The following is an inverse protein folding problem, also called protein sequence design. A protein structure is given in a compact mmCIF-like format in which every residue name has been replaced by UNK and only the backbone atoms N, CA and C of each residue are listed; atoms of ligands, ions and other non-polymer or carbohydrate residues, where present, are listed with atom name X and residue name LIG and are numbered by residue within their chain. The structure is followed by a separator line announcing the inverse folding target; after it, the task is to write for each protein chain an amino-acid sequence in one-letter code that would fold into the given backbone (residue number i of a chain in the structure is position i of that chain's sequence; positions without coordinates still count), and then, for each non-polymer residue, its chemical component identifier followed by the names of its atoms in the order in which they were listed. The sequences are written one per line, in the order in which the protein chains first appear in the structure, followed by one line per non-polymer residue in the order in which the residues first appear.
data_IF_060779718313
#
_entry.id   IF_060779718313
#
_cell.length_a   1.000
_cell.length_b   1.000
_cell.length_c   1.000
_cell.angle_alpha   90.00
_cell.angle_beta   90.00
_cell.angle_gamma   90.00
#
_symmetry.space_group_name_H-M   'P 1'
#
loop_
_entity.id
_entity.type
_entity.pdbx_description
1 polymer ?
#
# COMPACT_ATOMS: atom_id res chain seq x y z
N UNK A 1 -3.46 34.59 -18.19
CA UNK A 1 -3.03 34.72 -17.00
C UNK A 1 -3.23 33.28 -16.05
N UNK A 2 -1.97 33.18 -16.22
CA UNK A 2 -1.47 31.45 -15.55
C UNK A 2 -1.74 31.63 -13.95
N UNK A 3 -2.52 30.57 -13.19
CA UNK A 3 -2.36 30.73 -11.44
C UNK A 3 -1.21 29.66 -11.68
N UNK A 4 0.14 29.96 -11.31
CA UNK A 4 0.89 29.62 -10.31
C UNK A 4 0.29 28.49 -9.44
N UNK A 5 -0.09 27.56 -9.38
CA UNK A 5 -0.03 26.73 -8.52
C UNK A 5 1.44 26.81 -7.24
N UNK A 6 1.25 26.99 -6.28
CA UNK A 6 2.16 26.99 -5.51
C UNK A 6 1.66 25.80 -4.46
N UNK A 7 2.78 24.26 -4.32
CA UNK A 7 2.67 24.07 -3.28
C UNK A 7 2.47 24.47 -1.42
N UNK A 8 1.93 23.67 -1.26
CA UNK A 8 1.49 24.01 -0.04
C UNK A 8 3.16 23.70 1.05
N UNK A 9 3.49 24.66 1.40
CA UNK A 9 5.07 24.10 2.33
C UNK A 9 4.15 23.68 3.53
N UNK A 10 4.34 22.26 3.86
CA UNK A 10 4.17 21.89 5.37
C UNK A 10 5.62 21.49 5.76
N UNK A 11 5.89 22.86 6.63
CA UNK A 11 7.13 23.37 7.01
C UNK A 11 7.68 22.13 9.02
N UNK A 12 6.12 21.05 8.82
CA UNK A 12 6.38 20.29 9.91
C UNK A 12 5.66 19.37 9.73
N UNK A 13 6.15 17.75 9.33
CA UNK A 13 5.70 16.45 8.99
C UNK A 13 6.58 15.91 10.46
N UNK A 14 5.46 15.59 11.42
CA UNK A 14 6.35 14.26 12.25
C UNK A 14 6.38 13.28 11.93
N UNK A 15 7.13 11.99 11.29
CA UNK A 15 7.48 10.98 11.52
C UNK A 15 7.18 9.79 12.56
N UNK A 16 6.90 10.65 13.45
CA UNK A 16 7.48 9.89 14.65
C UNK A 16 8.48 9.12 14.90
N UNK A 17 9.15 9.06 16.07
CA UNK A 17 10.33 8.98 16.40
C UNK A 17 10.59 7.42 15.93
N UNK A 18 10.64 6.91 14.40
CA UNK A 18 12.04 5.64 14.45
C UNK A 18 13.16 5.58 15.08
N UNK A 19 13.84 4.98 15.79
CA UNK A 19 15.07 5.06 15.78
C UNK A 19 16.26 5.33 14.91
N UNK A 20 16.36 6.77 14.59
CA UNK A 20 17.34 6.96 13.70
C UNK A 20 18.42 6.96 14.19
N UNK A 21 19.98 6.54 13.89
CA UNK A 21 21.08 6.61 14.66
C UNK A 21 21.40 7.60 14.58
N UNK A 22 22.57 8.50 15.82
CA UNK A 22 22.85 9.93 15.98
C UNK A 22 23.65 10.14 14.72
N UNK A 23 23.90 10.58 13.97
CA UNK A 23 24.89 11.03 12.91
C UNK A 23 24.67 11.60 11.80
N UNK A 24 23.48 11.91 11.19
CA UNK A 24 22.73 12.29 10.14
C UNK A 24 22.03 13.92 10.50
N UNK A 25 22.56 14.83 9.91
CA UNK A 25 22.21 16.57 9.87
C UNK A 25 21.01 16.60 10.57
N UNK A 26 21.33 17.77 11.34
CA UNK A 26 20.13 18.57 12.23
C UNK A 26 19.13 18.96 11.58
N UNK A 27 18.60 19.23 10.36
CA UNK A 27 18.11 20.43 9.78
C UNK A 27 16.45 19.76 9.13
N UNK A 28 15.56 19.93 10.09
CA UNK A 28 14.62 19.71 9.79
C UNK A 28 13.84 18.78 8.67
N UNK A 29 13.78 17.53 8.93
CA UNK A 29 12.63 16.91 7.65
C UNK A 29 11.53 16.81 8.34
N UNK A 30 10.44 17.93 7.46
CA UNK A 30 9.50 17.81 7.46
C UNK A 30 8.23 16.51 7.97
N UNK A 31 7.57 16.57 8.81
CA UNK A 31 6.84 15.60 9.51
C UNK A 31 5.73 15.43 9.41
N UNK A 32 4.85 14.39 8.41
CA UNK A 32 3.49 14.50 8.36
C UNK A 32 2.60 14.78 9.54
N UNK A 33 1.85 14.97 9.42
CA UNK A 33 0.65 15.41 10.67
C UNK A 33 0.74 14.05 11.57
N UNK A 34 0.54 13.87 12.49
CA UNK A 34 1.06 13.40 13.83
C UNK A 34 -0.46 12.44 13.83
N UNK A 35 -0.81 11.05 13.38
CA UNK A 35 -2.04 10.19 13.83
C UNK A 35 -2.49 10.68 15.65
N UNK A 36 -1.88 11.59 15.99
CA UNK A 36 -2.29 12.08 17.26
C UNK A 36 -2.87 13.24 17.42
N UNK A 37 -3.18 14.31 16.30
CA UNK A 37 -3.41 15.11 16.19
C UNK A 37 -4.87 14.84 16.08
N UNK A 38 -5.14 14.02 15.48
CA UNK A 38 -6.95 13.26 15.00
C UNK A 38 -6.99 12.60 16.20
N UNK A 39 -6.52 12.15 17.23
CA UNK A 39 -6.66 11.51 18.93
C UNK A 39 -6.45 11.73 20.00
N UNK A 40 -5.96 13.29 19.81
CA UNK A 40 -6.45 14.23 21.16
C UNK A 40 -7.99 14.03 21.34
N UNK A 41 -8.65 13.42 20.86
CA UNK A 41 -9.84 12.76 21.57
C UNK A 41 -10.03 11.66 22.28
N UNK A 42 -8.30 11.23 22.31
CA UNK A 42 -8.79 9.91 23.10
C UNK A 42 -7.82 10.70 24.47
N UNK A 43 -7.03 11.68 24.72
CA UNK A 43 -6.31 11.91 25.67
C UNK A 43 -7.49 12.91 26.76
N UNK A 44 -8.63 13.83 26.50
CA UNK A 44 -9.36 14.10 27.21
C UNK A 44 -10.43 13.28 28.25
N UNK A 45 -9.97 11.56 28.70
CA UNK A 45 -10.70 11.28 29.63
C UNK A 45 -11.79 11.13 30.05
N UNK A 46 -12.62 11.07 28.86
CA UNK A 46 -13.99 10.04 28.43
C UNK A 46 -13.66 8.75 28.57
N UNK A 47 -14.06 7.56 29.28
CA UNK A 47 -14.36 6.42 29.43
C UNK A 47 -15.16 6.02 27.87
N UNK A 48 -14.91 5.99 26.84
CA UNK A 48 -15.19 5.20 25.70
C UNK A 48 -15.68 3.92 26.33
N UNK A 49 -17.14 3.45 26.17
CA UNK A 49 -17.99 2.10 26.25
C UNK A 49 -17.29 0.96 25.93
N UNK A 50 -17.49 0.22 27.38
CA UNK A 50 -16.93 -1.28 26.84
C UNK A 50 -16.16 -1.81 25.76
N UNK A 51 -15.17 -2.22 25.00
CA UNK A 51 -15.10 -2.81 23.51
C UNK A 51 -15.72 -4.28 23.53
N UNK A 52 -16.52 -4.90 24.31
CA UNK A 52 -16.97 -6.02 24.08
C UNK A 52 -18.41 -5.67 23.66
N UNK A 53 -19.29 -5.72 22.14
CA UNK A 53 -20.00 -5.01 21.63
C UNK A 53 -21.39 -6.78 21.47
N UNK A 54 -20.91 -7.58 21.99
CA UNK A 54 -22.02 -8.88 21.93
C UNK A 54 -21.49 -9.97 20.67
N UNK A 55 -22.50 -10.51 20.74
CA UNK A 55 -22.30 -11.65 19.63
C UNK A 55 -22.38 -11.29 17.92
N UNK A 56 -21.85 -11.94 17.76
CA UNK A 56 -21.14 -11.17 15.88
C UNK A 56 -21.17 -12.87 14.81
N UNK A 57 -21.82 -12.25 13.85
CA UNK A 57 -21.75 -13.34 12.51
C UNK A 57 -21.46 -12.96 11.63
N UNK A 58 -20.07 -13.63 10.61
CA UNK A 58 -19.52 -13.54 9.61
C UNK A 58 -20.14 -14.34 8.23
N UNK A 59 -21.18 -13.11 7.64
CA UNK A 59 -21.22 -14.32 6.16
C UNK A 59 -20.17 -14.16 5.16
N UNK A 60 -20.12 -14.98 4.46
CA UNK A 60 -19.31 -15.12 2.86
C UNK A 60 -20.17 -15.44 1.77
N UNK A 61 -19.81 -14.94 0.59
CA UNK A 61 -21.19 -15.13 -0.35
C UNK A 61 -20.96 -16.11 -1.32
N UNK A 62 -19.73 -17.14 -0.75
CA UNK A 62 -19.95 -18.65 -1.33
C UNK A 62 -20.74 -19.86 0.23
N UNK A 63 -21.31 -18.99 1.02
CA UNK A 63 -22.05 -19.62 1.83
C UNK A 63 -21.52 -20.26 3.21
N UNK A 64 -19.88 -19.66 3.80
CA UNK A 64 -19.75 -19.36 4.58
C UNK A 64 -20.52 -18.70 5.96
N UNK A 65 -20.57 -19.03 6.91
CA UNK A 65 -20.96 -18.38 8.57
C UNK A 65 -20.13 -19.09 9.34
N UNK A 66 -19.63 -18.09 10.42
CA UNK A 66 -18.37 -18.12 11.49
C UNK A 66 -19.16 -17.49 12.53
N UNK A 67 -19.12 -17.64 13.71
CA UNK A 67 -19.55 -16.56 14.66
C UNK A 67 -18.61 -16.11 15.26
N UNK A 68 -18.53 -14.93 16.20
CA UNK A 68 -17.90 -14.69 17.00
C UNK A 68 -18.00 -13.59 17.75
N UNK A 69 -17.32 -12.69 18.43
CA UNK A 69 -17.62 -11.43 19.51
C UNK A 69 -17.02 -10.14 18.55
N UNK A 70 -18.09 -9.12 18.59
CA UNK A 70 -17.61 -7.50 17.99
C UNK A 70 -17.09 -6.95 18.83
N UNK A 71 -15.86 -6.29 18.27
CA UNK A 71 -14.98 -5.02 18.80
C UNK A 71 -14.85 -4.16 18.13
N UNK A 72 -14.18 -2.76 18.19
CA UNK A 72 -14.14 -1.67 17.35
C UNK A 72 -15.24 -0.76 17.35
N UNK A 73 -15.49 -0.43 16.36
CA UNK A 73 -16.72 0.40 16.11
C UNK A 73 -18.05 -0.31 15.85
N UNK A 74 -19.02 0.34 15.97
CA UNK A 74 -20.32 -0.25 16.24
C UNK A 74 -21.04 -0.37 14.65
N UNK A 75 -20.61 -0.88 13.53
CA UNK A 75 -21.18 -0.66 12.50
C UNK A 75 -20.46 -1.94 11.55
N UNK A 76 -21.40 -2.65 10.71
CA UNK A 76 -21.33 -3.36 9.80
C UNK A 76 -20.02 -3.77 9.07
N UNK A 77 -19.13 -4.57 8.94
CA UNK A 77 -17.84 -4.54 8.05
C UNK A 77 -18.42 -5.19 7.03
N UNK A 78 -17.86 -4.96 5.64
CA UNK A 78 -18.31 -5.40 4.50
C UNK A 78 -17.17 -5.08 3.04
N UNK A 79 -17.25 -6.17 2.69
CA UNK A 79 -15.88 -6.40 1.32
C UNK A 79 -15.32 -7.47 0.93
N UNK A 80 -14.11 -7.63 0.23
CA UNK A 80 -13.27 -8.75 0.00
C UNK A 80 -12.86 -9.15 1.06
N UNK A 81 -12.93 -10.30 1.17
CA UNK A 81 -12.31 -10.88 2.42
C UNK A 81 -10.69 -11.67 2.19
N UNK A 82 -9.79 -10.92 2.65
CA UNK A 82 -8.60 -11.74 2.34
C UNK A 82 -7.86 -11.67 3.53
N UNK A 83 -6.48 -12.33 3.96
CA UNK A 83 -6.00 -12.68 5.10
C UNK A 83 -4.19 -12.45 4.64
N UNK A 84 -3.94 -11.79 5.75
CA UNK A 84 -2.04 -11.20 6.18
C UNK A 84 -1.69 -12.80 6.63
N UNK A 85 -0.36 -13.24 6.59
CA UNK A 85 0.38 -14.04 6.95
C UNK A 85 1.50 -13.60 8.43
N UNK A 86 1.53 -12.21 8.16
CA UNK A 86 2.19 -10.95 9.51
C UNK A 86 2.27 -11.62 11.01
N UNK A 87 3.18 -11.91 11.45
CA UNK A 87 3.12 -12.81 12.69
C UNK A 87 3.36 -10.88 12.97
N UNK A 88 3.61 -9.99 12.98
CA UNK A 88 3.72 -8.46 13.83
C UNK A 88 3.42 -7.33 12.98
N UNK A 89 3.26 -6.40 13.43
CA UNK A 89 3.23 -5.17 12.36
C UNK A 89 1.70 -4.93 12.16
N UNK A 90 0.30 -5.53 12.68
CA UNK A 90 -0.58 -5.33 12.30
C UNK A 90 -0.85 -3.97 12.76
N UNK A 91 -0.74 -2.91 13.15
CA UNK A 91 -0.48 -1.33 13.17
C UNK A 91 -0.48 -0.92 12.03
N UNK A 92 0.88 -1.47 11.15
CA UNK A 92 1.35 -0.83 9.78
C UNK A 92 0.11 -1.76 8.44
N UNK A 93 -0.18 -2.74 8.97
CA UNK A 93 -1.24 -3.23 7.89
C UNK A 93 -2.33 -2.75 8.18
N UNK A 94 -2.68 -2.17 8.75
CA UNK A 94 -4.12 -1.89 9.23
C UNK A 94 -4.19 -0.73 8.79
N UNK A 95 -3.15 0.42 8.96
CA UNK A 95 -2.92 1.43 8.70
C UNK A 95 -2.49 2.15 6.95
N UNK A 96 -1.90 0.54 6.23
CA UNK A 96 -1.53 0.31 4.95
C UNK A 96 -2.61 0.55 4.03
N UNK A 97 -2.51 1.78 3.19
CA UNK A 97 -4.21 1.94 2.50
C UNK A 97 -4.32 1.34 1.07
N UNK A 98 -3.69 0.06 0.87
CA UNK A 98 -3.62 -1.14 -0.01
C UNK A 98 -4.47 -2.12 0.32
N UNK A 99 -5.28 -1.81 1.62
CA UNK A 99 -5.95 -2.71 2.16
C UNK A 99 -7.73 -2.01 2.34
N UNK A 100 -7.31 -0.71 1.45
CA UNK A 100 -8.85 0.00 1.19
C UNK A 100 -9.75 -1.31 0.38
N UNK A 101 -11.14 -1.06 0.75
CA UNK A 101 -12.05 -2.01 0.19
C UNK A 101 -12.03 -3.53 0.85
N UNK A 102 -11.19 -3.99 1.60
CA UNK A 102 -11.15 -5.09 2.08
C UNK A 102 -11.94 -5.10 3.60
N UNK A 103 -11.89 -6.87 3.42
CA UNK A 103 -12.41 -7.27 5.42
C UNK A 103 -10.97 -8.20 5.25
N UNK A 104 -10.38 -7.56 6.72
CA UNK A 104 -8.94 -8.26 6.66
C UNK A 104 -8.73 -9.21 7.92
N UNK A 105 -8.45 -10.48 7.80
CA UNK A 105 -7.81 -11.24 8.82
C UNK A 105 -6.76 -11.90 9.23
N UNK A 106 -6.43 -11.12 10.20
CA UNK A 106 -4.88 -12.39 10.71
C UNK A 106 -4.70 -13.52 11.00
N UNK A 107 -3.86 -14.23 10.28
CA UNK A 107 -3.59 -15.63 10.42
C UNK A 107 -3.30 -15.68 11.68
N UNK A 108 -2.53 -14.83 12.41
CA UNK A 108 -1.49 -15.09 14.02
C UNK A 108 -2.60 -14.51 14.67
N UNK A 109 -2.76 -15.57 15.80
CA UNK A 109 -3.62 -15.65 16.49
C UNK A 109 -3.92 -14.58 17.88
N UNK A 110 -2.39 -13.76 18.25
CA UNK A 110 -3.02 -12.79 18.81
C UNK A 110 -2.82 -11.49 18.27
N UNK A 111 -3.06 -10.70 18.03
CA UNK A 111 -3.02 -9.07 17.75
C UNK A 111 -3.35 -8.12 18.88
N UNK A 112 -2.91 -6.72 18.69
CA UNK A 112 -2.66 -6.10 19.87
C UNK A 112 -1.97 -6.44 20.83
N UNK A 113 -0.70 -7.07 20.94
CA UNK A 113 -0.12 -7.88 22.02
C UNK A 113 0.80 -6.40 22.41
N UNK A 114 1.35 -6.06 21.42
CA UNK A 114 1.98 -4.32 21.61
C UNK A 114 1.60 -2.82 21.97
N UNK A 115 0.05 -3.18 21.86
CA UNK A 115 -0.71 -2.30 21.63
C UNK A 115 -0.34 -1.51 20.39
N UNK A 116 -0.65 -0.54 20.19
CA UNK A 116 -0.63 0.82 19.38
C UNK A 116 0.20 1.75 19.50
N UNK A 117 1.34 1.81 18.68
CA UNK A 117 2.48 2.78 18.85
C UNK A 117 2.65 4.36 18.02
N UNK A 118 3.07 5.42 18.42
CA UNK A 118 3.26 6.78 17.67
C UNK A 118 4.20 6.10 16.77
N UNK A 119 3.84 6.29 15.42
CA UNK A 119 5.10 6.70 14.07
C UNK A 119 4.69 4.92 13.68
N UNK A 120 4.26 4.34 14.26
CA UNK A 120 4.32 2.55 13.56
C UNK A 120 3.17 2.64 12.31
N UNK A 121 2.43 3.99 12.39
CA UNK A 121 1.10 4.08 11.26
C UNK A 121 1.85 4.36 9.91
N UNK A 122 1.20 3.62 9.07
CA UNK A 122 1.74 4.06 7.49
C UNK A 122 0.87 4.47 6.79
N UNK A 123 0.03 5.51 7.16
CA UNK A 123 -0.86 6.59 6.89
C UNK A 123 -1.86 7.16 7.85
N UNK A 124 -2.85 8.17 7.89
CA UNK A 124 -3.11 9.12 8.83
C UNK A 124 -5.03 8.04 8.97
N UNK A 125 -4.97 7.16 8.42
CA UNK A 125 -6.26 6.57 8.45
C UNK A 125 -6.29 5.11 8.84
N UNK A 126 -7.04 4.61 9.40
CA UNK A 126 -7.46 2.75 9.03
C UNK A 126 -7.85 1.90 7.92
N UNK A 127 -7.35 1.71 6.86
CA UNK A 127 -8.42 1.55 5.44
C UNK A 127 -8.81 0.10 5.37
N UNK A 128 -8.66 -0.96 5.90
CA UNK A 128 -9.57 -1.95 5.84
C UNK A 128 -10.75 -1.76 6.25
N UNK A 129 -12.15 -2.03 5.80
CA UNK A 129 -13.35 -1.99 5.77
C UNK A 129 -14.17 -2.99 6.91
N UNK A 130 -13.42 -3.72 7.85
CA UNK A 130 -13.51 -4.52 8.71
C UNK A 130 -12.21 -5.50 9.19
N UNK A 131 -11.63 -5.69 10.24
CA UNK A 131 -10.96 -6.64 10.55
C UNK A 131 -11.43 -7.58 11.01
N UNK A 132 -11.36 -8.99 11.02
CA UNK A 132 -11.19 -10.18 11.73
C UNK A 132 -9.91 -10.90 12.57
N UNK A 133 -9.86 -11.47 13.48
CA UNK A 133 -9.03 -11.52 14.51
C UNK A 133 -9.50 -12.80 14.99
N UNK A 134 -8.64 -13.84 15.72
CA UNK A 134 -8.52 -15.18 16.53
C UNK A 134 -8.73 -14.41 18.11
N UNK A 135 -8.05 -13.47 18.67
CA UNK A 135 -7.86 -12.41 19.65
C UNK A 135 -7.65 -11.49 19.85
N UNK A 136 -8.27 -9.90 20.12
CA UNK A 136 -7.75 -9.40 20.24
C UNK A 136 -7.32 -8.82 21.76
N UNK A 137 -6.07 -8.18 21.65
CA UNK A 137 -5.57 -7.88 22.96
C UNK A 137 -6.21 -6.42 23.73
N UNK A 138 -6.95 -7.14 24.82
CA UNK A 138 -7.42 -5.46 25.10
C UNK A 138 -6.77 -4.86 26.61
N UNK A 139 -5.50 -5.52 26.81
CA UNK A 139 -4.31 -5.17 27.87
C UNK A 139 -2.99 -5.95 27.30
N UNK A 140 -2.38 -4.67 26.38
CA UNK A 140 -1.45 -4.66 25.61
C UNK A 140 0.12 -4.61 26.95
N UNK A 141 0.85 -5.45 26.69
CA UNK A 141 1.95 -5.40 27.27
C UNK A 141 3.43 -5.07 26.88
N UNK A 142 3.59 -3.26 26.58
CA UNK A 142 4.55 -2.35 25.89
C UNK A 142 4.45 -1.18 26.49
N UNK A 143 5.80 -0.43 26.48
CA UNK A 143 6.15 0.63 27.30
C UNK A 143 6.09 1.79 26.64
N UNK A 144 5.60 1.89 25.31
CA UNK A 144 5.22 2.25 24.18
C UNK A 144 4.12 2.78 23.57
N UNK A 145 2.99 1.40 23.97
CA UNK A 145 1.70 1.18 23.78
C UNK A 145 0.86 2.56 24.50
N UNK A 146 0.19 3.30 23.41
CA UNK A 146 -0.54 4.55 23.90
C UNK A 146 -2.24 4.08 23.84
N UNK A 147 -2.32 2.87 23.34
CA UNK A 147 -3.88 2.31 23.15
C UNK A 147 -3.98 0.91 22.87
N UNK A 148 -5.21 0.61 22.71
CA UNK A 148 -5.16 -0.61 22.11
C UNK A 148 -5.78 -0.83 20.30
N UNK A 149 -6.04 -1.97 19.90
CA UNK A 149 -6.25 -2.11 18.99
C UNK A 149 -7.79 -2.24 18.60
N UNK A 150 -8.07 -2.25 19.59
CA UNK A 150 -9.88 -2.13 19.51
C UNK A 150 -10.48 -0.37 19.63
N UNK A 151 -9.46 0.27 20.38
CA UNK A 151 -9.48 1.86 20.29
C UNK A 151 -9.24 2.40 19.33
N UNK A 152 -7.76 1.99 18.14
CA UNK A 152 -8.04 2.23 16.92
C UNK A 152 -8.97 2.31 15.88
N UNK A 153 -9.45 0.66 15.76
CA UNK A 153 -10.21 0.66 15.20
C UNK A 153 -11.29 1.31 15.45
N UNK A 154 -11.63 1.81 16.57
CA UNK A 154 -13.09 2.68 16.87
C UNK A 154 -12.68 4.35 16.59
N UNK A 155 -11.53 4.65 16.67
CA UNK A 155 -11.64 5.78 16.02
C UNK A 155 -11.75 6.26 15.16
N UNK A 156 -11.42 5.11 13.79
CA UNK A 156 -11.62 5.36 12.58
C UNK A 156 -13.05 5.07 12.36
N UNK A 157 -13.65 4.23 13.18
CA UNK A 157 -15.11 3.93 12.66
C UNK A 157 -15.53 2.22 11.93
N UNK A 158 -14.01 1.21 12.25
CA UNK A 158 -13.45 0.31 11.53
C UNK A 158 -14.38 -0.53 12.48
N UNK A 159 -15.09 -1.95 12.01
CA UNK A 159 -15.29 -2.78 13.08
C UNK A 159 -14.52 -3.91 13.20
N UNK A 160 -14.89 -4.91 14.21
CA UNK A 160 -13.88 -5.77 14.41
C UNK A 160 -14.55 -7.04 14.81
N UNK A 161 -14.31 -8.28 14.27
CA UNK A 161 -14.40 -9.46 14.59
C UNK A 161 -13.81 -9.95 15.49
N UNK A 162 -13.68 -10.77 16.61
CA UNK A 162 -12.98 -11.69 17.15
C UNK A 162 -13.45 -13.19 17.69
N UNK A 163 -12.72 -13.92 18.18
CA UNK A 163 -13.20 -15.45 19.24
C UNK A 163 -13.71 -16.26 17.77
N UNK A 164 -13.08 -15.61 16.23
CA UNK A 164 -13.42 -16.34 15.28
C UNK A 164 -12.33 -17.76 14.95
N UNK A 165 -12.78 -18.67 14.20
CA UNK A 165 -11.85 -19.32 13.35
C UNK A 165 -11.02 -19.45 12.29
N UNK A 166 -10.38 -18.11 12.67
CA UNK A 166 -9.25 -17.56 11.38
C UNK A 166 -8.74 -18.49 10.61
N UNK A 167 -8.40 -19.72 10.97
CA UNK A 167 -7.55 -20.60 10.05
C UNK A 167 -8.78 -21.69 8.94
N UNK A 168 -9.80 -21.55 9.71
CA UNK A 168 -10.97 -22.02 8.85
C UNK A 168 -11.61 -20.99 7.81
N UNK A 169 -11.32 -19.84 7.85
CA UNK A 169 -11.83 -18.60 6.56
C UNK A 169 -10.05 -18.57 6.09
N UNK A 170 -8.86 -18.67 6.42
CA UNK A 170 -7.84 -18.90 5.62
C UNK A 170 -8.05 -19.91 5.05
N UNK A 171 -8.03 -21.16 5.11
CA UNK A 171 -8.41 -22.38 4.22
C UNK A 171 -9.26 -22.27 3.18
N UNK A 172 -10.41 -21.75 3.56
CA UNK A 172 -11.12 -21.59 2.50
C UNK A 172 -10.97 -20.10 1.68
N UNK A 173 -10.44 -19.09 2.04
CA UNK A 173 -9.75 -17.68 0.85
C UNK A 173 -9.06 -18.77 -0.06
N UNK A 174 -7.67 -19.52 0.78
CA UNK A 174 -7.00 -20.30 -0.35
C UNK A 174 -7.35 -21.28 -1.05
N UNK A 175 -8.58 -21.46 -0.60
CA UNK A 175 -9.23 -22.92 -1.99
C UNK A 175 -10.05 -22.68 -2.61
N UNK A 176 -10.46 -21.57 -2.55
CA UNK A 176 -11.83 -21.11 -2.99
C UNK A 176 -11.40 -19.58 -4.02
N UNK A 177 -10.20 -18.77 -3.26
CA UNK A 177 -10.25 -17.21 -4.08
C UNK A 177 -10.98 -16.30 -2.83
N UNK A 178 -10.57 -14.97 -3.14
CA UNK A 178 -10.97 -14.28 -2.42
C UNK A 178 -12.66 -14.02 -2.81
N UNK A 179 -13.19 -14.00 -1.43
CA UNK A 179 -15.00 -14.05 -2.02
C UNK A 179 -15.39 -12.62 -1.26
N UNK A 180 -16.61 -12.22 -1.38
CA UNK A 180 -17.46 -11.17 -1.03
C UNK A 180 -17.45 -11.23 0.83
N UNK A 181 -17.76 -10.86 1.33
CA UNK A 181 -18.04 -11.14 3.04
C UNK A 181 -19.09 -10.08 3.76
N UNK A 182 -20.11 -9.98 4.84
CA UNK A 182 -20.42 -9.06 5.67
C UNK A 182 -20.30 -9.87 6.63
N UNK A 183 -20.02 -8.81 7.84
CA UNK A 183 -20.24 -9.10 9.47
C UNK A 183 -20.97 -7.98 10.25
N UNK A 184 -21.57 -8.44 11.12
CA UNK A 184 -21.63 -7.64 12.20
C UNK A 184 -22.86 -8.41 13.87
N UNK A 185 -23.61 -7.53 14.17
CA UNK A 185 -24.50 -8.32 15.68
C UNK A 185 -25.14 -9.60 14.67
N UNK A 186 -25.18 -10.85 15.46
CA UNK A 186 -25.58 -11.95 14.91
C UNK A 186 -27.35 -11.51 14.81
N UNK A 187 -27.95 -10.59 15.72
CA UNK A 187 -29.47 -10.50 15.54
C UNK A 187 -30.00 -9.87 14.11
N UNK A 188 -28.65 -9.30 13.54
CA UNK A 188 -29.21 -8.51 12.46
C UNK A 188 -28.79 -9.55 11.05
N UNK A 189 -27.87 -11.09 11.33
CA UNK A 189 -28.01 -12.09 9.85
C UNK A 189 -28.97 -11.23 9.04
N UNK A 190 -30.25 -11.58 8.73
CA UNK A 190 -31.56 -11.27 8.09
C UNK A 190 -30.41 -10.48 7.30
N UNK A 191 -30.68 -8.92 8.00
CA UNK A 191 -30.16 -7.91 6.99
C UNK A 191 -28.48 -7.89 6.72
N UNK A 192 -27.79 -8.82 6.92
CA UNK A 192 -26.56 -8.36 6.84
C UNK A 192 -26.41 -9.90 5.35
N UNK A 193 -27.30 -10.67 5.39
CA UNK A 193 -27.93 -11.37 4.21
C UNK A 193 -28.52 -10.85 2.84
N UNK A 194 -29.33 -9.91 3.43
CA UNK A 194 -29.58 -8.86 1.76
C UNK A 194 -28.52 -8.16 1.72
N UNK A 195 -27.70 -7.50 2.55
CA UNK A 195 -26.32 -6.63 2.29
C UNK A 195 -25.30 -7.44 1.23
N UNK A 196 -24.80 -8.88 1.71
CA UNK A 196 -24.03 -9.60 0.94
C UNK A 196 -24.53 -9.91 -0.37
N UNK A 197 -26.05 -10.10 -1.00
CA UNK A 197 -26.56 -10.17 -1.78
C UNK A 197 -26.55 -9.11 -2.80
N UNK A 198 -26.54 -7.76 -2.48
CA UNK A 198 -25.98 -6.12 -3.14
C UNK A 198 -24.79 -5.98 -3.39
N UNK A 199 -23.31 -6.73 -2.58
CA UNK A 199 -22.40 -6.14 -2.47
C UNK A 199 -22.24 -6.81 -3.63
N UNK A 200 -21.50 -5.41 -4.25
CA UNK A 200 -20.11 -5.62 -5.50
C UNK A 200 -18.52 -5.44 -4.90
N UNK A 201 -17.87 -5.82 -6.20
CA UNK A 201 -16.78 -6.09 -5.82
C UNK A 201 -15.61 -4.49 -5.72
N UNK A 202 -15.41 -4.58 -4.60
CA UNK A 202 -14.36 -3.17 -4.62
C UNK A 202 -13.50 -2.89 -5.58
N UNK A 203 -12.70 -3.91 -6.69
CA UNK A 203 -12.20 -3.76 -7.70
C UNK A 203 -13.31 -2.53 -8.78
N UNK A 204 -14.67 -3.00 -8.29
CA UNK A 204 -15.50 -1.94 -8.92
C UNK A 204 -15.22 -0.30 -8.91
N UNK A 205 -14.60 0.15 -7.91
CA UNK A 205 -14.73 1.10 -7.30
C UNK A 205 -13.04 2.29 -7.32
N UNK A 206 -13.49 3.07 -7.45
CA UNK A 206 -12.16 4.16 -7.51
C UNK A 206 -11.13 4.05 -6.57
N UNK A 207 -10.72 3.25 -5.82
CA UNK A 207 -10.13 3.20 -4.34
C UNK A 207 -8.90 4.10 -4.10
N UNK A 208 -8.17 4.17 -5.47
CA UNK A 208 -6.98 5.11 -5.62
C UNK A 208 -7.66 6.83 -5.22
N UNK A 209 -8.79 7.02 -5.93
CA UNK A 209 -9.43 8.30 -5.58
C UNK A 209 -9.72 8.49 -3.93
N UNK A 210 -10.08 7.25 -2.96
CA UNK A 210 -10.38 7.14 -1.79
C UNK A 210 -8.85 7.36 -0.92
N UNK A 211 -7.87 6.95 -1.08
CA UNK A 211 -6.93 7.19 -0.37
C UNK A 211 -5.79 8.00 -0.56
N UNK A 212 -5.89 8.80 -1.87
CA UNK A 212 -4.96 9.68 -2.23
C UNK A 212 -5.21 11.09 -1.60
N UNK A 213 -4.45 11.96 -1.87
CA UNK A 213 -4.17 13.28 -1.63
C UNK A 213 -4.94 14.33 -2.76
N UNK A 214 -5.49 14.88 -1.91
CA UNK A 214 -6.33 15.93 -3.23
C UNK A 214 -5.05 17.27 -3.32
N UNK A 215 -4.52 17.92 -3.11
CA UNK A 215 -3.17 18.71 -3.05
C UNK A 215 -1.71 18.26 -3.03
N UNK A 216 -0.99 18.89 -3.50
CA UNK A 216 0.28 18.90 -4.02
C UNK A 216 1.01 19.03 -2.32
N UNK A 217 2.13 18.43 -1.95
CA UNK A 217 2.86 18.86 -0.74
C UNK A 217 4.22 18.19 -1.20
N UNK A 218 5.24 19.20 -0.65
CA UNK A 218 6.25 19.82 -0.76
C UNK A 218 7.12 18.89 0.53
N UNK A 219 8.38 18.19 0.17
CA UNK A 219 8.76 17.27 1.38
C UNK A 219 10.21 17.41 1.35
N UNK A 220 10.99 17.64 2.53
CA UNK A 220 12.08 17.75 2.45
C UNK A 220 13.07 19.05 1.49
N UNK A 221 12.39 19.93 1.84
CA UNK A 221 12.26 21.51 0.88
C UNK A 221 14.02 21.70 0.96
N UNK A 222 14.73 22.19 0.24
CA UNK A 222 16.12 22.46 -0.07
C UNK A 222 17.21 21.74 0.79
N UNK A 223 16.94 20.48 1.02
CA UNK A 223 18.11 19.57 1.72
C UNK A 223 18.90 19.03 0.99
N UNK A 224 19.97 19.04 1.25
CA UNK A 224 21.36 18.90 0.80
C UNK A 224 21.92 17.22 0.86
N UNK A 225 22.39 16.45 -0.04
CA UNK A 225 23.40 15.30 0.44
C UNK A 225 24.74 15.84 1.32
N UNK A 226 25.26 14.56 1.95
CA UNK A 226 26.62 14.50 2.77
C UNK A 226 27.88 15.29 1.95
N UNK A 227 27.18 15.62 0.99
CA UNK A 227 28.59 16.72 0.29
C UNK A 227 28.28 18.18 -0.23
N UNK A 228 27.11 18.46 0.85
CA UNK A 228 26.30 19.81 0.66
C UNK A 228 26.07 20.35 -0.79
N UNK A 229 25.67 19.11 -1.59
CA UNK A 229 24.87 19.21 -2.78
C UNK A 229 22.98 19.15 -2.49
N UNK A 230 22.56 20.13 -3.26
CA UNK A 230 20.90 20.08 -3.80
C UNK A 230 20.66 18.67 -4.25
N UNK A 231 19.58 18.03 -3.39
CA UNK A 231 19.32 16.68 -3.44
C UNK A 231 18.37 16.86 -4.92
N UNK A 232 18.53 15.87 -6.11
CA UNK A 232 17.54 15.84 -6.84
C UNK A 232 15.95 16.19 -6.23
N UNK A 233 15.12 16.45 -7.48
CA UNK A 233 13.57 16.81 -6.73
C UNK A 233 12.94 15.64 -7.90
N UNK A 234 12.12 14.63 -6.71
CA UNK A 234 11.44 13.49 -7.14
C UNK A 234 9.94 14.20 -7.21
N UNK A 235 9.11 13.73 -7.90
CA UNK A 235 8.03 13.96 -8.19
C UNK A 235 7.27 12.52 -7.66
N UNK A 236 6.25 12.28 -6.48
CA UNK A 236 5.67 10.97 -6.09
C UNK A 236 4.48 11.17 -6.35
N UNK A 237 3.74 10.25 -7.56
CA UNK A 237 2.06 9.95 -7.36
C UNK A 237 1.53 9.33 -6.70
N UNK A 238 0.71 9.83 -5.58
CA UNK A 238 0.19 9.17 -4.37
C UNK A 238 -1.63 8.18 -5.22
N UNK A 239 -0.86 7.37 -5.26
CA UNK A 239 -1.82 6.12 -5.49
C UNK A 239 -2.17 4.89 -4.03
N UNK A 240 -2.34 5.58 -3.31
CA UNK A 240 -2.20 5.54 -1.55
C UNK A 240 -0.44 4.80 -1.00
N UNK A 241 0.17 6.19 -0.87
CA UNK A 241 1.69 6.06 -0.95
C UNK A 241 1.40 5.75 1.01
N UNK A 242 2.21 4.72 1.47
CA UNK A 242 3.01 4.51 2.71
C UNK A 242 3.66 5.24 3.10
N UNK A 243 3.82 5.99 4.86
CA UNK A 243 4.44 6.73 5.39
C UNK A 243 6.28 6.25 5.29
N UNK A 244 6.55 4.89 5.34
CA UNK A 244 7.57 4.43 5.03
C UNK A 244 8.21 4.65 3.60
N UNK A 245 7.56 4.35 2.56
CA UNK A 245 7.79 5.08 1.23
C UNK A 245 8.47 6.72 1.23
N UNK A 246 7.99 7.42 1.51
CA UNK A 246 7.76 8.74 2.07
C UNK A 246 9.21 9.04 2.69
N UNK A 247 9.62 8.29 3.77
CA UNK A 247 10.68 8.39 5.04
C UNK A 247 11.75 7.78 3.85
N UNK A 248 11.73 6.91 2.88
CA UNK A 248 12.94 6.45 2.72
C UNK A 248 13.01 7.26 1.06
N UNK A 249 12.17 8.06 0.34
CA UNK A 249 12.49 8.88 -0.69
C UNK A 249 13.04 10.36 0.28
N UNK A 250 12.35 10.68 1.01
CA UNK A 250 13.28 11.56 1.30
C UNK A 250 14.29 11.56 2.35
N UNK A 251 14.79 10.75 2.26
CA UNK A 251 16.49 10.03 2.55
C UNK A 251 17.67 10.90 1.36
N UNK A 252 16.52 11.10 -0.36
CA UNK A 252 17.27 10.48 -1.33
C UNK A 252 16.81 11.65 -2.10
N UNK A 253 15.99 12.29 -1.84
CA UNK A 253 15.09 13.49 -2.86
C UNK A 253 14.38 14.54 -1.64
N UNK A 254 14.71 15.71 -2.46
CA UNK A 254 13.47 16.60 -2.24
C UNK A 254 12.43 15.81 -2.89
N UNK A 255 11.29 15.80 -2.23
CA UNK A 255 9.75 15.03 -2.68
C UNK A 255 8.79 15.67 -2.86
N UNK A 256 8.03 16.27 -4.35
CA UNK A 256 6.67 16.85 -4.68
C UNK A 256 6.02 15.48 -4.49
N UNK A 257 5.59 15.32 -3.53
CA UNK A 257 3.84 14.24 -3.37
C UNK A 257 2.76 14.96 -3.81
N UNK A 258 2.45 14.41 -4.85
CA UNK A 258 1.19 14.62 -5.48
C UNK A 258 -0.04 13.73 -5.72
N UNK A 259 -1.19 14.64 -6.01
CA UNK A 259 -2.09 13.14 -6.46
C UNK A 259 -2.29 12.39 -7.69
N UNK A 260 -2.51 11.57 -7.77
CA UNK A 260 -1.85 10.46 -8.68
C UNK A 260 -2.62 11.00 -9.77
N UNK A 261 -3.65 11.63 -10.83
CA UNK A 261 -4.03 12.39 -11.74
C UNK A 261 -3.43 13.63 -11.75
N UNK A 262 -1.95 14.12 -11.30
CA UNK A 262 -1.04 14.84 -11.56
C UNK A 262 -0.90 14.55 -13.12
N UNK A 263 -1.37 15.65 -13.89
CA UNK A 263 0.01 15.14 -15.30
C UNK A 263 1.10 15.23 -15.54
N UNK A 264 2.05 15.13 -16.16
CA UNK A 264 3.37 14.66 -16.42
C UNK A 264 4.33 16.36 -17.04
N UNK A 265 3.24 17.27 -17.47
CA UNK A 265 3.57 18.36 -17.86
C UNK A 265 3.72 19.01 -16.86
N UNK A 266 2.52 19.24 -15.87
CA UNK A 266 2.33 20.04 -14.65
C UNK A 266 3.77 19.48 -13.64
N UNK A 267 4.09 18.21 -13.84
CA UNK A 267 4.96 17.84 -12.66
C UNK A 267 6.68 17.98 -13.20
N UNK A 268 7.24 18.29 -14.69
CA UNK A 268 7.99 18.46 -15.27
C UNK A 268 8.21 19.95 -15.63
N UNK A 269 6.84 21.26 -15.93
CA UNK A 269 7.12 21.85 -16.03
C UNK A 269 7.16 23.31 -14.99
N UNK A 270 6.03 22.61 -14.00
CA UNK A 270 6.17 23.68 -12.87
C UNK A 270 7.04 23.19 -11.50
N UNK A 271 6.89 21.65 -11.62
CA UNK A 271 7.61 21.49 -10.43
C UNK A 271 8.57 21.21 -10.77
N UNK A 272 9.66 21.20 -11.89
CA UNK A 272 10.74 21.01 -12.07
C UNK A 272 11.52 19.97 -11.63
N UNK A 273 10.90 18.67 -11.78
CA UNK A 273 11.40 17.12 -11.04
C UNK A 273 12.04 16.56 -12.04
N UNK A 274 13.10 16.08 -11.82
CA UNK A 274 14.51 15.29 -12.22
C UNK A 274 13.68 14.06 -12.30
N UNK A 275 13.13 12.95 -11.64
CA UNK A 275 12.63 11.53 -11.67
C UNK A 275 11.11 11.67 -11.07
N UNK A 276 10.73 10.59 -10.94
CA UNK A 276 9.26 10.18 -11.38
C UNK A 276 9.40 9.39 -9.99
N UNK A 277 8.20 8.90 -9.29
CA UNK A 277 7.91 7.75 -8.56
C UNK A 277 6.37 7.58 -8.42
N UNK A 278 5.97 6.73 -8.76
CA UNK A 278 4.47 5.82 -8.69
C UNK A 278 4.24 5.29 -7.52
N UNK A 279 3.49 5.38 -6.61
CA UNK A 279 3.63 4.42 -5.36
C UNK A 279 2.60 3.45 -5.50
N UNK A 280 2.50 2.29 -4.36
CA UNK A 280 1.23 1.41 -4.09
C UNK A 280 0.10 1.67 -3.76
N UNK A 281 -0.52 0.81 -4.15
CA UNK A 281 -2.13 1.39 -3.53
C UNK A 281 -3.40 0.46 -3.73
N UNK A 282 -4.72 0.49 -3.55
CA UNK A 282 -5.26 -0.75 -3.78
C UNK A 282 -6.39 -0.21 -4.81
N UNK A 283 -6.94 -1.46 -5.36
CA UNK A 283 -8.35 -1.72 -6.29
C UNK A 283 -7.37 -2.38 -7.19
N UNK A 284 -7.89 -2.21 -8.47
CA UNK A 284 -7.62 -3.02 -9.66
C UNK A 284 -6.68 -2.04 -10.54
N UNK A 285 -5.71 -2.28 -11.05
CA UNK A 285 -5.16 -1.35 -11.63
C UNK A 285 -5.43 -1.35 -12.98
N UNK A 286 -5.98 -1.93 -13.33
CA UNK A 286 -7.02 -1.34 -15.18
C UNK A 286 -8.34 -0.84 -14.46
N UNK A 287 -8.75 -0.52 -13.25
CA UNK A 287 -9.83 0.51 -13.34
C UNK A 287 -9.50 2.00 -14.06
N UNK A 288 -10.67 2.40 -14.84
CA UNK A 288 -10.45 3.69 -15.26
C UNK A 288 -10.17 4.82 -14.81
N UNK A 289 -10.19 4.59 -13.55
CA UNK A 289 -10.36 6.10 -12.48
C UNK A 289 -8.80 6.85 -12.26
N UNK A 290 -8.83 7.04 -11.36
CA UNK A 290 -7.25 7.68 -11.48
C UNK A 290 -6.21 7.08 -11.45
N UNK A 291 -5.82 5.51 -11.44
CA UNK A 291 -4.84 4.53 -11.53
C UNK A 291 -4.70 4.89 -12.85
N UNK A 292 -5.62 4.78 -13.97
CA UNK A 292 -5.52 5.09 -15.16
C UNK A 292 -4.56 6.83 -15.81
N UNK A 293 -4.99 7.60 -14.97
CA UNK A 293 -4.45 8.74 -15.08
C UNK A 293 -3.11 8.74 -15.09
N UNK A 294 -2.47 8.17 -13.52
CA UNK A 294 -1.33 8.27 -13.23
C UNK A 294 -0.26 6.97 -14.23
N UNK A 295 -0.96 6.12 -14.94
CA UNK A 295 -0.44 5.37 -16.21
C UNK A 295 0.14 6.07 -17.22
N UNK A 296 -0.82 7.04 -17.30
CA UNK A 296 -0.41 7.99 -18.60
C UNK A 296 0.62 8.80 -18.59
N UNK A 297 0.44 9.70 -16.94
CA UNK A 297 1.86 10.48 -16.26
C UNK A 297 3.41 9.41 -16.59
N UNK A 298 2.90 8.38 -15.81
CA UNK A 298 4.22 7.44 -16.19
C UNK A 298 4.75 6.91 -17.84
N UNK A 299 3.85 6.51 -18.28
CA UNK A 299 4.05 6.45 -20.06
C UNK A 299 5.06 7.77 -20.51
N UNK A 300 4.40 8.76 -20.29
CA UNK A 300 4.82 10.05 -20.44
C UNK A 300 6.04 10.23 -19.82
N UNK A 301 6.73 10.05 -18.92
CA UNK A 301 7.67 10.34 -18.04
C UNK A 301 9.03 9.57 -18.75
N UNK A 302 8.40 8.08 -19.29
CA UNK A 302 9.24 7.31 -20.12
C UNK A 302 9.98 7.39 -21.04
N UNK A 303 8.83 7.75 -22.47
CA UNK A 303 8.46 8.58 -23.00
C UNK A 303 9.70 9.91 -23.47
N UNK A 304 9.85 10.73 -22.17
CA UNK A 304 10.73 11.90 -22.09
C UNK A 304 11.61 11.43 -21.70
N UNK A 305 12.47 10.08 -21.61
CA UNK A 305 14.03 9.34 -20.73
C UNK A 305 13.47 9.82 -19.59
N UNK A 306 12.46 10.11 -18.23
CA UNK A 306 12.74 10.24 -16.91
C UNK A 306 13.07 9.44 -16.30
N UNK A 307 14.17 9.04 -15.41
CA UNK A 307 14.35 7.97 -14.59
C UNK A 307 12.60 7.65 -13.71
N UNK A 308 12.48 6.67 -13.86
CA UNK A 308 10.96 6.42 -13.06
C UNK A 308 10.88 4.77 -12.05
N UNK A 309 10.95 4.86 -11.26
CA UNK A 309 10.23 4.28 -10.02
C UNK A 309 8.75 3.98 -9.89
N UNK A 310 8.39 2.30 -10.00
CA UNK A 310 7.49 1.84 -9.14
C UNK A 310 7.21 0.69 -8.25
N UNK A 311 6.34 1.11 -7.51
CA UNK A 311 6.14 0.11 -6.26
C UNK A 311 4.17 -0.58 -6.15
N UNK A 312 4.54 -1.66 -6.36
CA UNK A 312 3.42 -2.80 -6.13
C UNK A 312 2.27 -2.01 -6.97
N UNK A 313 1.25 -1.33 -6.94
CA UNK A 313 0.59 -0.85 -7.56
C UNK A 313 0.95 0.13 -8.90
N UNK A 314 2.28 1.03 -8.75
CA UNK A 314 3.04 1.36 -9.09
C UNK A 314 3.72 0.71 -10.54
N UNK A 315 4.09 -0.54 -9.82
CA UNK A 315 4.36 -1.85 -10.90
C UNK A 315 3.73 -1.94 -11.80
N UNK A 316 2.33 -1.89 -11.06
CA UNK A 316 1.24 -3.25 -12.06
C UNK A 316 0.64 -1.86 -13.01
N UNK A 317 0.84 -0.68 -12.70
CA UNK A 317 0.16 0.90 -14.13
C UNK A 317 1.60 0.48 -15.10
N UNK A 318 2.83 0.83 -14.43
CA UNK A 318 4.04 0.68 -16.02
C UNK A 318 4.15 -1.08 -16.31
N UNK A 319 3.68 -1.98 -16.00
CA UNK A 319 3.15 -3.26 -16.51
C UNK A 319 1.92 -3.14 -17.90
N UNK A 320 1.01 -2.56 -17.68
CA UNK A 320 -0.15 -2.09 -18.19
C UNK A 320 0.61 -1.16 -19.96
N UNK A 321 1.04 0.37 -19.02
CA UNK A 321 1.41 1.39 -20.04
C UNK A 321 2.50 0.43 -20.46
N UNK A 322 2.60 -0.63 -20.45
CA UNK A 322 4.43 -1.23 -21.13
C UNK A 322 3.12 -2.51 -22.51
N UNK A 323 2.00 -1.97 -22.37
CA UNK A 323 1.40 -3.37 -23.49
C UNK A 323 1.19 -4.36 -22.45
N UNK A 324 1.47 -4.83 -21.07
CA UNK A 324 1.15 -6.30 -20.57
C UNK A 324 -0.40 -6.26 -19.73
N UNK A 325 -0.73 -7.31 -19.30
CA UNK A 325 -2.05 -7.51 -19.34
C UNK A 325 -1.55 -7.74 -17.59
N UNK A 326 -2.35 -7.29 -16.53
CA UNK A 326 -2.75 -7.75 -15.19
C UNK A 326 -3.53 -8.90 -15.06
N UNK A 327 -3.41 -9.47 -14.12
CA UNK A 327 -4.77 -10.63 -13.68
C UNK A 327 -4.77 -10.27 -12.11
N UNK A 328 -6.13 -10.73 -11.75
CA UNK A 328 -6.69 -10.77 -10.18
C UNK A 328 -6.12 -12.50 -10.05
N UNK A 329 -5.17 -12.33 -8.56
CA UNK A 329 -4.58 -13.27 -8.36
C UNK A 329 -5.69 -14.38 -7.19
N UNK A 330 -5.78 -15.45 -6.96
CA UNK A 330 -6.19 -15.96 -6.49
C UNK A 330 -6.98 -15.67 -4.90
N UNK A 331 -5.86 -15.32 -4.34
CA UNK A 331 -5.65 -15.26 -2.99
C UNK A 331 -4.89 -13.74 -2.88
N UNK A 332 -4.08 -13.61 -3.57
CA UNK A 332 -2.70 -12.37 -3.56
C UNK A 332 -1.46 -13.06 -2.75
N UNK A 333 -0.50 -12.02 -2.57
CA UNK A 333 0.69 -12.42 -1.64
C UNK A 333 0.42 -11.50 -0.67
N UNK A 334 0.09 -12.11 0.67
CA UNK A 334 0.28 -10.69 1.44
C UNK A 334 1.08 -11.50 2.60
N UNK A 335 2.07 -10.36 3.27
CA UNK A 335 2.81 -11.23 4.11
C UNK A 335 4.15 -10.57 4.31
N UNK A 336 5.28 -11.34 5.46
CA UNK A 336 6.41 -9.91 5.07
C UNK A 336 7.64 -11.46 5.15
N UNK A 337 7.00 -12.31 4.13
CA UNK A 337 8.39 -13.78 4.22
C UNK A 337 8.11 -14.24 2.61
N UNK A 338 7.84 -13.11 1.85
CA UNK A 338 7.83 -13.86 0.22
C UNK A 338 9.21 -13.94 -0.44
N UNK A 339 9.85 -14.79 -0.82
CA UNK A 339 10.97 -15.04 -1.64
C UNK A 339 11.25 -14.25 -3.20
N UNK A 340 11.34 -13.86 -3.46
CA UNK A 340 11.92 -12.91 -4.59
C UNK A 340 13.28 -13.78 -5.19
N UNK A 341 13.77 -13.70 -6.59
CA UNK A 341 14.70 -14.43 -6.88
C UNK A 341 14.81 -13.13 -8.04
N UNK A 342 16.07 -12.09 -8.17
CA UNK A 342 16.62 -11.71 -9.34
C UNK A 342 17.27 -12.21 -10.43
N UNK A 343 16.29 -12.08 -11.89
CA UNK A 343 16.65 -13.30 -12.75
C UNK A 343 18.32 -13.16 -13.26
N UNK A 344 19.00 -11.58 -12.76
CA UNK A 344 20.24 -10.98 -13.28
C UNK A 344 21.52 -11.67 -12.54
N UNK A 345 21.09 -11.22 -10.95
CA UNK A 345 22.33 -11.43 -10.10
C UNK A 345 21.75 -12.77 -9.71
N UNK A 346 20.58 -13.69 -9.63
CA UNK A 346 20.31 -14.91 -9.02
C UNK A 346 20.34 -15.18 -7.55
N UNK A 347 20.27 -13.76 -6.80
CA UNK A 347 20.23 -13.76 -5.58
C UNK A 347 18.77 -13.96 -5.46
N UNK A 348 18.51 -14.30 -3.94
CA UNK A 348 17.40 -14.04 -2.99
C UNK A 348 16.94 -13.28 -2.40
N UNK A 349 16.03 -12.38 -2.46
CA UNK A 349 15.46 -11.55 -0.85
C UNK A 349 14.61 -11.95 -0.68
N UNK A 350 14.53 -11.76 0.82
CA UNK A 350 13.19 -12.18 1.50
C UNK A 350 12.02 -11.06 1.33
N UNK A 351 11.11 -10.67 1.08
CA UNK A 351 10.00 -9.43 0.91
C UNK A 351 8.85 -9.20 1.88
N UNK A 352 8.17 -8.26 1.67
CA UNK A 352 7.10 -7.94 2.22
C UNK A 352 6.31 -7.39 1.11
N UNK A 353 5.11 -8.44 1.09
CA UNK A 353 4.07 -8.29 0.07
C UNK A 353 2.74 -7.79 0.81
N UNK A 354 2.19 -7.00 -0.14
CA UNK A 354 0.08 -6.93 0.03
C UNK A 354 -0.27 -6.36 -1.80
N UNK A 355 -0.54 -7.60 -2.19
CA UNK A 355 -1.30 -7.20 -3.56
C UNK A 355 -2.40 -8.48 -3.74
N UNK A 356 -3.20 -8.02 -4.23
CA UNK A 356 -4.06 -9.16 -5.27
C UNK A 356 -4.20 -8.89 -6.39
N UNK A 357 -3.63 -8.04 -7.09
CA UNK A 357 -3.35 -7.90 -8.78
C UNK A 357 -1.63 -8.54 -9.09
N UNK A 358 -1.92 -8.71 -10.23
CA UNK A 358 -0.13 -9.20 -10.93
C UNK A 358 0.15 -8.69 -12.36
N UNK A 359 1.60 -8.73 -12.92
CA UNK A 359 1.66 -8.90 -13.89
C UNK A 359 1.85 -9.89 -14.26
N UNK A 360 0.97 -10.14 -15.42
CA UNK A 360 1.34 -11.27 -16.53
C UNK A 360 2.46 -11.63 -17.36
N UNK A 361 3.23 -12.38 -17.34
CA UNK A 361 4.58 -12.90 -17.47
C UNK A 361 4.72 -12.54 -19.28
N UNK A 362 5.13 -12.02 -20.21
CA UNK A 362 4.77 -11.74 -21.15
C UNK A 362 5.90 -13.28 -22.18
N UNK A 363 6.17 -13.75 -21.43
CA UNK A 363 7.20 -14.78 -22.05
C UNK A 363 6.37 -16.11 -21.37
N UNK A 364 5.85 -15.94 -21.04
CA UNK A 364 5.11 -17.77 -20.30
C UNK A 364 3.79 -18.71 -21.75
N UNK A 365 3.82 -17.44 -22.70
CA UNK A 365 2.67 -17.83 -23.70
C UNK A 365 1.38 -17.41 -23.17
N UNK A 366 0.25 -17.37 -24.08
CA UNK A 366 -0.91 -17.04 -23.51
C UNK A 366 -1.07 -17.86 -21.97
N UNK A 367 -1.64 -17.47 -21.31
CA UNK A 367 -1.60 -17.58 -19.38
C UNK A 367 -2.34 -19.07 -19.75
N UNK A 368 -1.70 -20.39 -19.69
CA UNK A 368 -2.20 -21.30 -18.99
C UNK A 368 -3.46 -20.56 -17.81
N UNK A 369 -4.51 -20.78 -18.67
CA UNK A 369 -6.29 -20.00 -17.94
C UNK A 369 -5.42 -19.96 -15.86
N UNK A 370 -5.19 -18.97 -15.58
CA UNK A 370 -4.95 -18.56 -14.44
C UNK A 370 -6.35 -19.15 -13.34
N UNK A 371 -6.45 -18.95 -12.85
CA UNK A 371 -7.63 -20.35 -12.16
C UNK A 371 -9.04 -18.89 -11.77
N UNK A 372 -8.40 -17.46 -12.18
CA UNK A 372 -9.32 -16.43 -11.39
C UNK A 372 -10.09 -16.17 -12.50
N UNK A 373 -9.45 -16.43 -13.99
CA UNK A 373 -10.07 -16.44 -15.40
C UNK A 373 -10.11 -14.98 -15.56
N UNK A 374 -9.81 -14.10 -15.03
CA UNK A 374 -10.24 -12.18 -15.33
C UNK A 374 -8.54 -12.01 -15.36
N UNK A 375 -8.14 -11.63 -16.95
CA UNK A 375 -6.93 -11.28 -17.16
C UNK A 375 -7.58 -9.52 -17.68
N UNK A 376 -7.03 -8.74 -17.54
CA UNK A 376 -7.18 -6.88 -18.28
C UNK A 376 -7.47 -7.48 -19.79
N UNK A 377 -7.41 -6.66 -20.56
CA UNK A 377 -7.87 -6.50 -21.71
C UNK A 377 -5.57 -6.51 -22.34
N UNK A 378 -5.01 -6.83 -23.40
CA UNK A 378 -3.81 -6.82 -24.11
C UNK A 378 -3.71 -4.64 -24.30
N UNK A 379 -3.08 -4.47 -23.57
CA UNK A 379 -2.68 -2.92 -23.84
C UNK A 379 -2.14 -2.40 -24.77
N UNK A 380 -1.80 -1.31 -25.68
CA UNK A 380 -0.67 -1.03 -26.61
C UNK A 380 0.27 -0.20 -25.64
N UNK A 381 1.55 -0.87 -25.97
CA UNK A 381 2.96 -0.08 -25.45
C UNK A 381 3.46 1.52 -25.63
N UNK A 382 2.13 1.89 -24.69
CA UNK A 382 2.23 3.58 -24.65
C UNK A 382 3.62 4.48 -24.28
N UNK A 383 4.73 3.77 -24.30
CA UNK A 383 6.14 4.49 -24.23
C UNK A 383 7.23 3.80 -25.16
N UNK A 384 6.73 2.84 -26.10
CA UNK A 384 7.55 2.50 -27.34
C UNK A 384 8.83 1.40 -26.28
N UNK A 385 8.86 1.86 -25.03
CA UNK A 385 10.09 1.12 -24.49
C UNK A 385 9.88 -0.89 -24.15
N UNK A 386 10.68 -1.73 -24.70
CA UNK A 386 11.14 -2.95 -24.31
C UNK A 386 10.80 -2.86 -22.55
N UNK A 387 10.04 -3.77 -22.11
CA UNK A 387 10.62 -4.39 -20.72
C UNK A 387 11.18 -6.02 -21.16
N UNK A 388 11.52 -6.17 -20.14
CA UNK A 388 12.52 -7.38 -19.49
C UNK A 388 11.84 -7.31 -18.04
N UNK A 389 11.39 -9.19 -17.61
CA UNK A 389 10.92 -9.18 -16.39
C UNK A 389 12.82 -9.25 -15.82
N UNK A 390 12.83 -9.07 -14.60
CA UNK A 390 13.60 -8.58 -13.71
C UNK A 390 13.65 -9.92 -12.71
N UNK A 391 12.58 -9.66 -11.90
CA UNK A 391 12.36 -10.82 -10.27
C UNK A 391 11.04 -10.75 -10.85
N UNK A 392 11.40 -12.12 -10.01
CA UNK A 392 10.36 -13.22 -9.70
C UNK A 392 9.94 -14.14 -8.36
N UNK A 393 9.00 -14.17 -7.99
CA UNK A 393 8.67 -15.12 -7.17
C UNK A 393 9.01 -16.56 -6.99
N UNK A 394 9.82 -16.84 -6.18
CA UNK A 394 10.19 -18.05 -6.06
C UNK A 394 9.53 -19.57 -6.02
N UNK A 395 7.90 -18.84 -5.01
CA UNK A 395 7.03 -20.27 -4.93
C UNK A 395 6.38 -20.09 -6.10
N UNK A 396 5.88 -19.77 -6.76
CA UNK A 396 5.18 -19.30 -7.87
C UNK A 396 4.91 -18.71 -9.77
N UNK A 397 6.04 -18.51 -9.38
CA UNK A 397 6.82 -17.58 -10.85
C UNK A 397 5.55 -16.43 -11.20
N UNK A 398 5.15 -15.97 -10.01
CA UNK A 398 4.65 -14.39 -10.26
C UNK A 398 5.45 -13.89 -10.69
N UNK A 399 5.21 -12.56 -11.63
CA UNK A 399 6.29 -11.67 -11.85
C UNK A 399 6.41 -10.31 -11.17
N UNK A 400 7.47 -10.31 -10.31
CA UNK A 400 7.56 -8.95 -9.04
C UNK A 400 8.50 -8.04 -9.23
N UNK A 401 8.69 -7.78 -10.35
CA UNK A 401 9.43 -6.97 -10.89
C UNK A 401 10.16 -6.69 -12.81
N UNK A 402 10.01 -5.65 -13.04
CA UNK A 402 10.39 -5.01 -14.69
C UNK A 402 11.97 -4.30 -15.06
N UNK A 403 12.77 -4.58 -15.25
CA UNK A 403 13.68 -3.04 -16.17
C UNK A 403 12.94 -2.83 -17.48
N UNK A 404 12.87 -1.38 -17.77
CA UNK A 404 12.48 -0.91 -18.83
C UNK A 404 13.92 -0.98 -19.27
N UNK A 405 13.95 -1.25 -20.79
CA UNK A 405 15.11 -1.75 -21.47
C UNK A 405 16.14 -0.35 -22.01
N UNK A 406 17.04 -0.34 -22.02
CA UNK A 406 17.32 1.33 -22.71
C UNK A 406 17.06 2.43 -22.02
N UNK A 407 16.30 2.44 -20.88
CA UNK A 407 15.75 3.96 -20.38
C UNK A 407 16.25 3.44 -18.30
N UNK A 408 16.43 4.53 -17.93
CA UNK A 408 16.69 4.72 -16.70
C UNK A 408 15.18 4.41 -15.71
N UNK A 409 14.65 3.03 -16.19
CA UNK A 409 13.53 2.83 -15.10
C UNK A 409 13.50 1.65 -14.75
N UNK A 410 12.67 1.22 -13.02
CA UNK A 410 12.56 -0.11 -13.10
C UNK A 410 11.12 -0.19 -12.36
N UNK A 411 10.70 -0.96 -11.74
CA UNK A 411 9.61 -1.14 -11.12
C UNK A 411 9.57 -2.25 -10.29
N UNK A 412 9.04 -2.89 -8.79
CA UNK A 412 8.89 -4.35 -8.02
C UNK A 412 7.69 -3.89 -7.51
N UNK A 413 7.53 -5.09 -7.65
CA UNK A 413 5.86 -5.50 -7.26
C UNK A 413 5.92 -5.63 -5.43
N UNK A 414 7.11 -5.93 -5.18
CA UNK A 414 7.26 -6.12 -3.44
C UNK A 414 7.70 -5.02 -2.73
N UNK A 415 7.14 -5.05 -1.48
CA UNK A 415 7.19 -3.76 -0.71
C UNK A 415 9.10 -3.37 0.11
N UNK A 416 9.68 -2.53 -0.79
CA UNK A 416 11.30 -2.15 -0.52
C UNK A 416 11.49 -1.58 0.73
N UNK A 417 10.69 -0.98 0.51
CA UNK A 417 10.37 -0.18 2.09
C UNK A 417 9.79 -0.92 3.70
N UNK A 418 9.70 -2.00 3.31
CA UNK A 418 8.93 -3.05 4.48
C UNK A 418 8.13 -2.43 5.40
N UNK A 419 8.22 -2.14 6.82
CA UNK A 419 7.58 -1.52 7.47
C UNK A 419 6.04 -2.67 7.41
N UNK A 420 5.21 -3.59 7.70
CA UNK A 420 6.58 -4.53 8.43
C UNK A 420 7.41 -5.57 7.08
N UNK A 421 8.47 -6.04 8.08
CA UNK A 421 8.84 -6.90 6.96
C UNK A 421 10.77 -6.75 7.37
N UNK A 422 11.56 -7.52 6.53
CA UNK A 422 12.37 -7.88 6.32
C UNK A 422 12.91 -6.66 5.62
N UNK A 423 14.54 -6.16 5.53
CA UNK A 423 15.08 -4.96 5.06
C UNK A 423 15.78 -5.31 3.62
N UNK A 424 15.59 -6.56 3.53
CA UNK A 424 16.62 -6.84 2.28
C UNK A 424 16.66 -6.13 0.72
N UNK A 425 15.59 -5.27 0.81
CA UNK A 425 15.26 -5.14 -0.69
C UNK A 425 15.76 -3.39 -0.17
N UNK A 426 15.57 -2.95 0.91
CA UNK A 426 16.06 -1.44 1.17
C UNK A 426 17.14 -0.75 0.32
N UNK A 427 17.70 -1.56 -0.27
CA UNK A 427 18.87 -1.02 -1.25
C UNK A 427 18.05 -0.44 -2.93
N UNK A 428 17.02 -0.79 -2.85
CA UNK A 428 16.59 -0.28 -4.04
C UNK A 428 16.56 1.23 -4.41
N UNK A 429 16.25 2.14 -3.00
CA UNK A 429 15.71 3.37 -3.04
C UNK A 429 17.15 4.17 -3.24
N UNK A 430 18.50 3.35 -2.98
CA UNK A 430 19.40 4.13 -2.98
C UNK A 430 20.31 3.60 -4.62
N UNK A 431 19.53 2.68 -5.26
CA UNK A 431 19.63 2.03 -6.66
C UNK A 431 18.98 3.41 -7.46
N UNK A 432 17.89 3.33 -7.05
CA UNK A 432 16.86 4.92 -8.00
C UNK A 432 17.81 5.92 -7.63
N UNK A 433 17.89 6.04 -6.64
CA UNK A 433 19.00 7.31 -6.35
C UNK A 433 20.25 7.64 -7.50
N UNK A 434 21.08 6.22 -7.47
CA UNK A 434 22.30 6.18 -8.33
C UNK A 434 21.70 6.34 -9.74
N UNK A 435 20.99 5.66 -10.39
CA UNK A 435 20.12 5.84 -11.80
C UNK A 435 20.13 7.50 -12.54
N UNK A 436 19.18 8.13 -10.92
CA UNK A 436 18.96 9.98 -11.08
C UNK A 436 20.45 10.34 -11.63
N UNK A 437 21.71 10.61 -10.49
CA UNK A 437 22.63 11.06 -10.58
C UNK A 437 23.39 10.87 -11.93
N UNK A 438 23.13 9.57 -12.25
CA UNK A 438 23.78 9.19 -14.15
C UNK A 438 23.32 9.54 -15.07
N UNK A 439 21.52 9.72 -14.30
CA UNK A 439 20.92 10.61 -15.68
C UNK A 439 21.53 11.88 -16.13
N UNK A 440 21.37 12.34 -14.32
CA UNK A 440 21.81 14.32 -14.49
C UNK A 440 22.99 14.49 -14.66
N UNK A 441 24.06 13.54 -14.09
CA UNK A 441 25.58 13.95 -14.33
C UNK A 441 26.14 13.48 -16.32
N UNK A 442 24.98 12.58 -16.92
CA UNK A 442 25.57 11.97 -17.97
C UNK A 442 25.30 13.05 -19.02
N UNK A 443 24.90 14.19 -19.04
CA UNK A 443 24.76 15.10 -19.93
C UNK A 443 26.25 16.35 -20.22
N UNK A 444 27.25 15.96 -19.99
CA UNK A 444 28.49 16.91 -20.09
C UNK A 444 29.37 16.23 -20.73
#
# INVERSE_FOLDING_TARGET
MGVRFRPKLMTEFNFGSGSFSPGANRRGVAHPPSFFDAADGLVNGQELPDGAQGPGVLLTADGGRYTGTLFGAKTHGEGELVFTTGMMGYQESLTDPSFAGQVLTFTYPLIGNYGVHQGASESGSVWPRGVVVRHAMTQPDHRYSIGTVGELLRSHGVPGIENIDTRAITRRVRELGTVLCVFGPEEDEQLLKTRLQSLTSPDLEDLVDEVSIDEPVLLNPGALDDLDRPLPRLGALDCGIKYNILRNLCRHFEVVWCPPNTPFSVLSQEYDIDALFCSNGPGDPAHPGKAAIARETLAAAVRANMPVMGICLGHQLMGLASGLQTYKMRYGHRGANQPVVDLITGSVSITSQNHGFAVADPDAGMLAAHPSGACSPPGENMHGAEVRVRYVNANDRTVEGLDLVGQPSFTVQFHPEACPGPHDAAPLFGRFRDIVDDHLGGGV
#
